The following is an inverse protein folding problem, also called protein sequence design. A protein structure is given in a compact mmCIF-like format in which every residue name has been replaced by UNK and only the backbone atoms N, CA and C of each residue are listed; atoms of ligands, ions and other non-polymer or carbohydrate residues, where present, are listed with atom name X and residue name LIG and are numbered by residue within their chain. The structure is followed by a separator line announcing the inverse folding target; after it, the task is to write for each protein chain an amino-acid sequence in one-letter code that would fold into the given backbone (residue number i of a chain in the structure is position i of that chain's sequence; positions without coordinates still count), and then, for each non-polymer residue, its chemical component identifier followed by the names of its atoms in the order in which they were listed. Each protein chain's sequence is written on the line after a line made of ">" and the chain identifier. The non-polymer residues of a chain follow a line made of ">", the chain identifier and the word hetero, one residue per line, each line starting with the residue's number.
data_IF_441539394191
#
_entry.id   IF_441539394191
#
_cell.length_a   1.000
_cell.length_b   1.000
_cell.length_c   1.000
_cell.angle_alpha   90.00
_cell.angle_beta   90.00
_cell.angle_gamma   90.00
#
_symmetry.space_group_name_H-M   'P 1'
#
loop_
_entity.id
_entity.type
_entity.pdbx_description
1 polymer ?
#
# COMPACT_ATOMS: atom_id res chain seq x y z
N UNK A 1 12.70 -18.92 21.12
CA UNK A 1 12.40 -19.67 20.27
C UNK A 1 12.46 -21.34 20.42
N UNK A 2 13.88 -21.70 20.44
CA UNK A 2 14.43 -23.03 21.15
C UNK A 2 13.44 -23.21 22.32
N UNK A 3 13.51 -22.53 23.62
CA UNK A 3 13.24 -22.89 24.62
C UNK A 3 11.33 -22.61 24.76
N UNK A 4 10.97 -21.93 24.01
CA UNK A 4 9.12 -22.32 23.85
C UNK A 4 9.14 -23.42 22.93
N UNK A 5 9.65 -23.69 21.70
CA UNK A 5 9.92 -24.80 21.22
C UNK A 5 9.58 -26.34 22.58
N UNK A 6 10.76 -26.40 23.21
CA UNK A 6 11.52 -27.36 24.14
C UNK A 6 9.69 -27.09 25.27
N UNK A 7 9.40 -26.04 25.33
CA UNK A 7 8.43 -26.04 26.38
C UNK A 7 7.00 -26.71 25.86
N UNK A 8 6.51 -26.29 24.54
CA UNK A 8 5.35 -26.90 23.79
C UNK A 8 5.55 -28.30 23.93
N UNK A 9 6.71 -28.72 23.49
CA UNK A 9 7.03 -30.19 23.09
C UNK A 9 6.31 -30.94 24.73
N UNK A 10 6.58 -30.30 25.80
CA UNK A 10 6.53 -31.38 26.85
C UNK A 10 5.04 -30.90 27.34
N UNK A 11 4.31 -30.10 26.90
CA UNK A 11 2.65 -29.36 27.26
C UNK A 11 1.96 -30.67 26.29
N UNK A 12 1.18 -32.12 27.07
CA UNK A 12 0.57 -32.86 26.45
C UNK A 12 -1.14 -31.95 26.31
N UNK A 13 -1.68 -32.36 25.04
CA UNK A 13 -2.71 -32.59 24.95
C UNK A 13 -4.00 -32.60 25.76
N UNK A 14 -4.71 -32.09 26.70
CA UNK A 14 -5.88 -33.07 27.36
C UNK A 14 -6.39 -34.03 26.39
N UNK A 15 -6.67 -35.47 26.87
CA UNK A 15 -7.63 -36.18 25.87
C UNK A 15 -9.20 -35.77 25.04
N UNK A 16 -9.76 -34.94 26.39
CA UNK A 16 -10.90 -34.63 25.97
C UNK A 16 -10.84 -33.72 24.56
N UNK A 17 -9.94 -32.65 24.64
CA UNK A 17 -9.63 -31.87 23.44
C UNK A 17 -8.93 -32.75 22.09
N UNK A 18 -8.13 -33.71 21.99
CA UNK A 18 -7.74 -34.64 20.91
C UNK A 18 -9.26 -34.99 20.17
N UNK A 19 -10.38 -35.75 21.08
CA UNK A 19 -11.44 -36.28 20.73
C UNK A 19 -12.50 -35.02 19.68
N UNK A 20 -12.11 -34.12 20.22
CA UNK A 20 -12.72 -32.68 19.61
C UNK A 20 -11.99 -32.42 18.11
N UNK A 21 -10.56 -32.81 18.35
CA UNK A 21 -9.85 -32.01 16.57
C UNK A 21 -10.10 -33.01 16.02
N UNK A 22 -9.84 -34.47 16.26
CA UNK A 22 -9.96 -35.65 15.10
C UNK A 22 -11.20 -35.70 14.30
N UNK A 23 -12.11 -35.10 15.02
CA UNK A 23 -13.94 -35.18 14.04
C UNK A 23 -13.67 -33.81 12.76
N UNK A 24 -12.70 -33.18 13.38
CA UNK A 24 -12.32 -31.90 11.85
C UNK A 24 -11.18 -32.41 10.96
N UNK A 25 -10.42 -33.53 11.40
CA UNK A 25 -9.05 -33.97 10.96
C UNK A 25 -9.23 -35.26 9.41
N UNK A 26 -10.70 -35.87 9.41
CA UNK A 26 -10.87 -37.00 8.76
C UNK A 26 -11.68 -36.91 7.32
N UNK A 27 -10.68 -36.45 6.63
CA UNK A 27 -11.10 -36.48 5.40
C UNK A 27 -9.68 -36.99 4.66
N UNK A 28 -9.04 -38.26 4.28
CA UNK A 28 -8.33 -38.65 3.67
C UNK A 28 -6.97 -38.90 4.84
N UNK A 29 -7.09 -40.25 5.46
CA UNK A 29 -5.97 -41.78 5.01
C UNK A 29 -6.62 -42.37 5.91
N UNK A 30 -6.20 -43.83 5.39
CA UNK A 30 -6.42 -45.14 6.45
C UNK A 30 -5.99 -45.52 6.93
N UNK A 31 -6.52 -45.81 8.04
CA UNK A 31 -6.21 -46.81 9.68
C UNK A 31 -5.44 -47.56 9.62
N UNK A 32 -4.49 -47.19 10.16
CA UNK A 32 -2.79 -48.39 10.99
C UNK A 32 -2.42 -47.70 12.38
N UNK A 33 -3.08 -48.70 12.97
CA UNK A 33 -1.68 -49.31 14.27
C UNK A 33 -2.08 -48.35 15.43
N UNK A 34 -3.00 -48.49 16.45
CA UNK A 34 -2.59 -47.33 17.85
C UNK A 34 -1.43 -47.35 18.13
N UNK A 35 -1.07 -46.44 18.50
CA UNK A 35 0.38 -46.01 19.61
C UNK A 35 -0.71 -45.16 20.56
N UNK A 36 -0.93 -45.08 21.86
CA UNK A 36 -1.26 -44.22 22.64
C UNK A 36 -0.56 -43.43 23.35
N UNK A 37 0.27 -42.50 21.48
CA UNK A 37 1.37 -41.45 22.22
C UNK A 37 0.88 -39.95 22.72
N UNK A 38 0.96 -40.09 23.55
CA UNK A 38 0.07 -38.12 23.97
C UNK A 38 0.88 -36.80 22.96
N UNK A 39 0.39 -36.96 22.12
CA UNK A 39 -0.13 -35.67 21.54
C UNK A 39 0.31 -34.48 22.12
N UNK A 40 1.61 -33.82 22.04
CA UNK A 40 1.88 -32.60 22.87
C UNK A 40 1.56 -31.40 21.69
N UNK A 41 1.70 -30.20 22.62
CA UNK A 41 0.32 -29.26 21.93
C UNK A 41 2.04 -28.68 20.87
N UNK A 42 3.00 -28.88 20.90
CA UNK A 42 4.15 -28.87 19.39
C UNK A 42 3.46 -29.72 18.55
N UNK A 43 3.35 -31.04 18.54
CA UNK A 43 3.25 -31.94 17.82
C UNK A 43 2.00 -31.27 16.94
N UNK A 44 0.66 -31.06 17.59
CA UNK A 44 -0.10 -30.42 17.34
C UNK A 44 -0.45 -28.78 16.20
N UNK A 45 0.48 -28.14 16.98
CA UNK A 45 0.93 -27.06 16.24
C UNK A 45 1.30 -27.53 14.76
N UNK A 46 2.70 -28.03 15.03
CA UNK A 46 3.07 -29.10 13.79
C UNK A 46 2.34 -29.80 12.79
N UNK A 47 1.79 -30.26 13.17
CA UNK A 47 0.76 -31.16 12.36
C UNK A 47 -0.36 -29.81 11.00
N UNK A 48 -0.72 -28.86 12.20
CA UNK A 48 -1.89 -27.87 11.01
C UNK A 48 -0.81 -26.85 10.76
N UNK A 49 0.29 -26.70 10.71
CA UNK A 49 1.63 -25.88 10.19
C UNK A 49 2.79 -27.23 9.82
N UNK A 50 2.79 -27.32 8.46
CA UNK A 50 4.16 -28.15 8.66
C UNK A 50 5.29 -27.82 9.25
N UNK A 51 6.00 -28.78 9.88
CA UNK A 51 7.30 -28.36 11.06
C UNK A 51 8.25 -26.99 10.59
N UNK A 52 8.29 -27.50 9.49
CA UNK A 52 9.36 -26.54 8.43
C UNK A 52 8.77 -25.28 8.36
N UNK A 53 7.73 -24.72 8.37
CA UNK A 53 7.36 -23.93 8.09
C UNK A 53 7.68 -22.70 9.67
N UNK A 54 7.56 -23.30 10.72
CA UNK A 54 7.63 -22.57 11.84
C UNK A 54 9.17 -22.27 12.32
N UNK A 55 10.19 -23.42 11.86
CA UNK A 55 12.25 -23.49 11.78
C UNK A 55 12.12 -22.24 10.56
N UNK A 56 11.83 -22.12 9.84
CA UNK A 56 11.83 -21.39 8.72
C UNK A 56 11.07 -19.88 9.28
N UNK A 57 10.54 -19.73 9.52
CA UNK A 57 10.11 -18.27 9.91
C UNK A 57 10.94 -17.84 10.88
N UNK A 58 11.68 -18.49 11.73
CA UNK A 58 12.10 -18.34 13.18
C UNK A 58 13.51 -17.68 12.22
N UNK A 59 14.15 -18.38 11.26
CA UNK A 59 15.27 -18.31 10.41
C UNK A 59 15.24 -16.86 9.93
N UNK A 60 14.04 -17.33 9.11
CA UNK A 60 14.24 -15.74 8.62
C UNK A 60 13.41 -14.52 9.42
N UNK A 61 12.95 -14.97 10.42
CA UNK A 61 13.26 -13.66 10.84
C UNK A 61 13.98 -13.15 12.15
N UNK A 62 15.29 -13.66 12.50
CA UNK A 62 17.00 -13.40 12.76
C UNK A 62 17.60 -12.40 11.49
N UNK A 63 17.31 -13.86 10.20
CA UNK A 63 17.85 -13.06 9.35
C UNK A 63 17.62 -11.68 8.69
N UNK A 64 16.45 -11.20 8.33
CA UNK A 64 15.58 -10.01 8.83
C UNK A 64 15.73 -9.17 9.35
N UNK A 65 15.77 -9.53 11.05
CA UNK A 65 16.44 -8.63 11.78
C UNK A 65 17.89 -8.53 11.69
N UNK A 66 18.64 -8.93 11.40
CA UNK A 66 20.34 -8.56 11.26
C UNK A 66 20.53 -7.64 10.08
N UNK A 67 19.69 -7.82 9.00
CA UNK A 67 19.55 -7.61 7.44
C UNK A 67 19.30 -5.72 7.81
N UNK A 68 17.55 -6.05 8.14
CA UNK A 68 16.73 -4.87 8.56
C UNK A 68 17.84 -3.65 10.26
N UNK A 69 18.85 -3.39 10.08
CA UNK A 69 19.51 -2.97 11.16
C UNK A 69 19.53 -1.44 11.07
N UNK A 70 19.56 -1.02 11.98
CA UNK A 70 20.25 0.87 11.71
C UNK A 70 21.10 1.10 10.89
N UNK A 71 21.95 0.50 10.40
CA UNK A 71 23.26 1.01 9.80
C UNK A 71 22.29 0.94 8.10
N UNK A 72 21.41 -0.06 8.02
CA UNK A 72 20.90 -0.64 6.49
C UNK A 72 20.12 0.53 6.28
N UNK A 73 19.20 1.26 6.98
CA UNK A 73 18.18 1.99 7.07
C UNK A 73 18.83 3.80 6.50
N UNK A 74 20.09 3.59 7.93
CA UNK A 74 20.83 4.84 7.45
C UNK A 74 21.36 4.77 5.98
N UNK A 75 22.04 4.09 5.80
CA UNK A 75 22.90 4.30 4.29
C UNK A 75 21.60 4.07 3.68
N UNK A 76 20.66 3.37 3.38
CA UNK A 76 19.16 3.77 2.29
C UNK A 76 18.52 5.67 2.52
N UNK A 77 18.43 5.86 4.02
CA UNK A 77 18.27 7.12 3.70
C UNK A 77 18.90 8.23 3.08
N UNK A 78 20.20 7.98 3.61
CA UNK A 78 21.46 8.90 2.74
C UNK A 78 21.31 8.75 1.12
N UNK A 79 21.02 7.29 0.53
CA UNK A 79 21.05 6.96 -0.97
C UNK A 79 19.85 7.76 -1.84
N UNK A 80 18.54 7.75 -0.67
CA UNK A 80 17.70 8.89 -1.57
C UNK A 80 17.62 9.97 -0.91
N UNK A 81 18.44 10.24 -0.16
CA UNK A 81 18.42 12.43 -0.21
C UNK A 81 19.17 12.25 -1.26
N UNK A 82 20.35 11.90 -1.25
CA UNK A 82 21.59 11.89 -2.28
C UNK A 82 20.73 11.93 -3.50
N UNK A 83 19.83 11.11 -3.92
CA UNK A 83 18.93 10.99 -5.07
C UNK A 83 18.00 12.11 -5.04
N UNK A 84 17.50 12.48 -4.27
CA UNK A 84 16.39 13.68 -4.20
C UNK A 84 17.02 15.24 -4.35
N UNK A 85 18.32 15.33 -3.75
CA UNK A 85 18.93 16.17 -3.74
C UNK A 85 19.42 16.72 -5.37
N UNK A 86 20.03 15.62 -5.67
CA UNK A 86 20.58 15.37 -7.18
C UNK A 86 19.41 15.61 -7.92
N UNK A 87 18.04 15.56 -7.47
CA UNK A 87 16.74 15.37 -8.77
C UNK A 87 16.59 16.87 -8.41
N UNK A 88 16.86 17.51 -7.53
CA UNK A 88 16.37 18.94 -7.16
C UNK A 88 17.20 20.23 -7.51
N UNK A 89 18.49 19.81 -8.52
CA UNK A 89 19.68 20.49 -8.88
C UNK A 89 18.45 21.35 -9.91
N UNK A 90 17.78 23.16 -9.54
CA UNK A 90 17.61 23.63 -10.47
C UNK A 90 18.29 24.00 -12.01
N UNK A 91 19.87 24.42 -11.73
CA UNK A 91 20.70 24.62 -12.81
C UNK A 91 20.80 23.33 -13.72
N UNK A 92 20.26 22.37 -13.28
CA UNK A 92 20.34 21.34 -14.79
C UNK A 92 18.62 21.29 -15.26
N UNK A 93 17.28 21.96 -14.60
CA UNK A 93 16.63 22.08 -14.78
C UNK A 93 16.30 23.23 -16.06
N UNK A 94 17.24 24.13 -15.46
CA UNK A 94 16.73 25.69 -16.04
C UNK A 94 17.88 26.33 -16.88
N UNK A 95 17.52 26.66 -18.27
CA UNK A 95 18.76 27.14 -19.43
C UNK A 95 18.47 28.57 -18.75
N UNK A 96 19.11 29.39 -17.69
CA UNK A 96 19.22 31.01 -17.58
C UNK A 96 19.35 31.26 -18.81
N UNK A 97 18.64 32.93 -19.53
CA UNK A 97 18.73 33.69 -20.65
C UNK A 97 18.21 32.50 -21.69
N UNK A 98 17.89 31.70 -22.12
CA UNK A 98 17.25 31.11 -23.13
C UNK A 98 16.42 32.13 -23.50
N UNK A 99 15.60 32.75 -22.74
CA UNK A 99 14.50 33.40 -23.83
C UNK A 99 15.84 34.81 -24.43
N UNK A 100 16.10 35.61 -23.47
CA UNK A 100 16.51 36.89 -24.35
C UNK A 100 17.77 36.02 -25.92
N UNK A 101 18.44 35.03 -25.39
CA UNK A 101 19.24 34.18 -26.79
C UNK A 101 18.44 33.95 -27.14
N UNK A 102 17.04 33.52 -27.33
CA UNK A 102 16.25 33.05 -28.68
C UNK A 102 15.61 34.32 -29.47
N UNK A 103 15.70 35.82 -28.31
CA UNK A 103 14.92 37.15 -29.23
C UNK A 103 16.13 37.33 -29.70
N UNK A 104 17.59 37.33 -29.18
CA UNK A 104 18.44 37.58 -29.99
C UNK A 104 18.79 36.88 -31.36
N UNK A 105 18.55 35.49 -31.94
CA UNK A 105 18.52 34.42 -32.74
C UNK A 105 16.91 35.43 -33.53
N UNK A 106 16.51 35.66 -32.99
CA UNK A 106 15.01 35.96 -34.06
C UNK A 106 15.11 37.68 -34.85
N UNK A 107 16.00 38.32 -33.95
CA UNK A 107 16.74 39.37 -34.46
C UNK A 107 17.86 38.98 -35.86
N UNK A 108 18.49 38.16 -35.56
CA UNK A 108 19.81 37.93 -36.52
C UNK A 108 18.60 37.22 -37.75
N UNK A 109 17.50 36.77 -37.66
CA UNK A 109 16.93 36.21 -38.42
C UNK A 109 16.49 37.31 -39.46
N UNK A 110 15.50 38.41 -38.79
CA UNK A 110 15.52 39.62 -39.41
C UNK A 110 16.10 40.12 -40.28
N UNK A 111 17.67 40.56 -39.12
CA UNK A 111 18.71 41.00 -40.42
C UNK A 111 19.44 40.06 -41.42
N UNK A 112 19.18 39.22 -41.27
CA UNK A 112 19.53 38.50 -42.98
C UNK A 112 18.29 38.20 -43.70
N UNK A 113 16.89 38.30 -43.34
CA UNK A 113 15.81 38.72 -44.33
C UNK A 113 16.11 39.78 -44.81
N UNK A 114 16.40 41.20 -44.10
CA UNK A 114 17.07 42.40 -45.17
C UNK A 114 17.68 42.35 -45.80
N UNK A 115 19.20 42.23 -45.65
CA UNK A 115 20.27 41.36 -46.63
C UNK A 115 20.23 41.30 -47.61
N UNK A 116 19.06 39.73 -47.37
CA UNK A 116 19.06 39.47 -48.74
C UNK A 116 17.74 40.24 -49.69
N UNK A 117 17.23 40.85 -49.23
CA UNK A 117 16.15 42.01 -49.62
C UNK A 117 16.70 42.97 -50.34
N UNK A 118 17.95 43.45 -49.69
CA UNK A 118 18.85 44.52 -50.44
C UNK A 118 19.74 43.72 -51.44
N UNK A 119 20.23 42.41 -51.25
CA UNK A 119 21.04 41.81 -52.13
C UNK A 119 20.05 41.74 -53.35
N UNK A 120 18.82 41.25 -53.20
CA UNK A 120 18.01 41.08 -54.50
C UNK A 120 17.93 42.36 -55.21
N UNK A 121 17.48 43.45 -54.49
CA UNK A 121 16.92 45.09 -55.20
C UNK A 121 18.75 45.62 -56.03
N UNK A 122 19.62 44.89 -55.30
CA UNK A 122 20.96 45.48 -55.73
C UNK A 122 21.29 44.53 -57.50
N UNK A 123 20.93 43.43 -57.70
CA UNK A 123 21.15 42.43 -58.66
C UNK A 123 19.96 42.62 -59.61
N UNK A 124 18.74 43.30 -59.11
CA UNK A 124 17.66 43.24 -59.98
C UNK A 124 17.75 44.76 -61.06
N UNK A 125 19.08 45.45 -60.02
CA UNK A 125 19.33 47.01 -60.42
C UNK A 125 20.26 46.99 -61.56
N UNK A 126 21.06 45.68 -61.40
CA UNK A 126 22.54 45.16 -62.60
C UNK A 126 21.44 45.33 -63.90
N UNK A 127 20.43 43.75 -63.67
CA UNK A 127 19.45 43.44 -64.73
C UNK A 127 18.67 44.86 -65.49
N UNK A 128 18.17 45.88 -64.51
CA UNK A 128 17.86 47.18 -65.22
C UNK A 128 18.77 47.69 -65.67
N UNK A 129 20.04 48.37 -65.46
CA UNK A 129 21.33 49.04 -65.84
C UNK A 129 21.49 48.54 -67.39
N UNK A 130 21.63 47.20 -67.68
CA UNK A 130 21.75 46.07 -68.57
C UNK A 130 20.89 46.39 -69.78
N UNK A 131 19.78 46.83 -69.45
CA UNK A 131 18.58 46.25 -70.45
C UNK A 131 18.61 48.04 -71.11
N UNK A 132 18.80 48.96 -69.94
CA UNK A 132 19.41 50.16 -70.18
C UNK A 132 20.27 50.66 -71.14
N UNK A 133 21.15 49.79 -70.60
CA UNK A 133 22.20 50.16 -72.22
C UNK A 133 22.02 49.65 -73.21
N UNK A 134 21.36 48.28 -73.59
CA UNK A 134 21.15 47.90 -74.76
C UNK A 134 19.94 48.59 -75.57
N UNK A 135 18.97 49.30 -74.50
CA UNK A 135 17.96 49.83 -75.59
C UNK A 135 18.04 51.08 -75.87
N UNK A 136 19.08 51.80 -75.50
CA UNK A 136 19.33 53.31 -75.46
C UNK A 136 20.58 53.35 -76.65
N UNK A 137 21.17 52.45 -76.56
CA UNK A 137 22.31 52.11 -77.98
C UNK A 137 23.46 53.35 -77.56
N UNK A 138 23.80 54.26 -76.82
CA UNK A 138 23.88 55.61 -76.74
C UNK A 138 25.50 54.95 -75.72
N UNK A 139 26.84 55.18 -76.46
CA UNK A 139 28.09 54.24 -75.71
C UNK A 139 28.40 55.28 -74.36
N UNK A 140 28.04 56.76 -74.42
CA UNK A 140 28.23 57.52 -73.58
C UNK A 140 28.22 57.40 -72.43
N UNK A 141 26.79 56.55 -71.94
CA UNK A 141 25.86 56.08 -70.52
C UNK A 141 27.22 55.34 -69.85
N UNK A 142 27.77 54.17 -70.98
CA UNK A 142 28.52 53.53 -70.15
C UNK A 142 29.44 53.64 -69.10
N UNK A 143 30.25 54.51 -69.31
CA UNK A 143 31.41 54.72 -67.68
C UNK A 143 30.29 55.25 -66.34
N UNK A 144 29.55 55.48 -66.42
CA UNK A 144 28.96 55.72 -65.29
C UNK A 144 27.82 54.70 -65.02
N UNK A 145 27.41 53.86 -65.95
CA UNK A 145 26.77 52.53 -65.61
C UNK A 145 27.89 51.61 -64.86
N UNK A 146 29.35 51.46 -65.13
CA UNK A 146 30.32 51.03 -64.84
C UNK A 146 30.71 51.36 -63.51
N UNK A 147 30.97 52.43 -63.32
CA UNK A 147 30.74 53.89 -62.17
C UNK A 147 29.93 53.20 -60.48
N UNK A 148 27.97 52.59 -61.40
CA UNK A 148 27.32 52.67 -60.45
C UNK A 148 27.60 50.93 -60.34
N UNK A 149 28.06 49.97 -61.30
CA UNK A 149 27.89 48.63 -60.86
C UNK A 149 29.44 48.23 -60.24
N UNK A 150 30.27 49.02 -59.64
CA UNK A 150 31.24 48.83 -59.15
C UNK A 150 30.85 49.72 -57.90
N UNK A 151 30.43 50.42 -57.56
CA UNK A 151 29.89 50.30 -56.15
C UNK A 151 28.37 49.49 -55.62
N UNK A 152 27.87 49.22 -56.53
CA UNK A 152 27.31 48.16 -56.32
C UNK A 152 27.81 46.58 -55.89
N UNK A 153 28.43 46.64 -56.21
CA UNK A 153 29.50 45.43 -56.34
C UNK A 153 30.29 45.09 -54.75
N UNK A 154 30.00 46.87 -54.17
CA UNK A 154 31.19 46.78 -53.27
C UNK A 154 30.18 46.89 -51.88
N UNK A 155 28.39 47.39 -52.02
CA UNK A 155 27.88 47.19 -51.15
C UNK A 155 27.34 45.82 -50.73
N UNK A 156 27.24 44.53 -52.20
CA UNK A 156 27.03 43.36 -52.10
C UNK A 156 28.02 42.23 -51.57
N UNK A 157 28.89 43.39 -51.73
CA UNK A 157 30.27 42.36 -51.07
C UNK A 157 30.44 42.69 -49.55
N UNK A 158 30.29 43.55 -49.26
CA UNK A 158 29.68 44.12 -48.07
C UNK A 158 28.33 43.06 -46.86
N UNK A 159 27.30 42.80 -48.07
CA UNK A 159 26.27 41.75 -47.32
C UNK A 159 26.78 40.47 -47.37
N UNK A 160 26.85 40.46 -48.44
CA UNK A 160 27.65 38.80 -47.95
C UNK A 160 28.64 38.63 -47.10
N UNK A 161 29.76 39.51 -46.64
CA UNK A 161 30.44 39.18 -45.47
C UNK A 161 29.33 39.42 -44.06
N UNK A 162 28.24 40.61 -44.35
CA UNK A 162 27.35 40.17 -43.34
C UNK A 162 26.90 39.12 -43.31
N UNK A 163 26.21 38.31 -43.88
CA UNK A 163 25.72 36.78 -44.18
C UNK A 163 26.74 36.00 -43.53
N UNK A 164 28.09 36.05 -44.00
CA UNK A 164 28.94 35.35 -43.44
C UNK A 164 29.20 35.25 -41.78
N UNK A 165 28.96 36.40 -41.48
CA UNK A 165 29.06 36.59 -39.93
C UNK A 165 27.72 36.22 -38.98
N UNK A 166 26.48 36.43 -39.68
CA UNK A 166 25.34 35.94 -38.72
C UNK A 166 25.27 34.57 -38.85
N UNK A 167 25.79 33.76 -40.16
CA UNK A 167 25.70 32.52 -40.20
C UNK A 167 26.58 31.98 -39.09
N UNK A 168 28.14 32.71 -38.92
CA UNK A 168 28.98 32.16 -38.45
C UNK A 168 28.79 32.09 -36.72
N UNK A 169 27.71 33.84 -36.23
CA UNK A 169 27.09 33.28 -34.89
C UNK A 169 26.08 32.42 -34.59
N UNK A 170 25.32 32.10 -35.69
CA UNK A 170 24.27 30.84 -35.51
C UNK A 170 24.48 30.01 -34.86
N UNK A 171 25.99 29.36 -36.30
CA UNK A 171 26.10 27.82 -36.20
C UNK A 171 26.82 27.74 -34.45
N UNK A 172 27.68 29.15 -34.27
CA UNK A 172 27.97 28.92 -32.30
C UNK A 172 26.66 28.61 -31.43
N UNK A 173 26.08 29.48 -31.59
CA UNK A 173 25.15 29.39 -30.75
C UNK A 173 24.15 28.19 -30.71
N UNK A 174 24.40 27.65 -31.99
CA UNK A 174 23.19 26.19 -31.87
C UNK A 174 24.33 25.31 -31.13
N UNK A 175 25.64 25.14 -31.89
CA UNK A 175 26.35 24.20 -31.01
C UNK A 175 26.22 24.31 -29.67
N UNK A 176 26.44 25.41 -28.92
CA UNK A 176 26.34 25.70 -27.63
C UNK A 176 25.65 25.21 -26.94
N UNK A 177 23.97 25.61 -27.34
CA UNK A 177 22.92 24.67 -27.09
C UNK A 177 22.87 23.47 -27.01
N UNK A 178 22.99 22.77 -28.53
CA UNK A 178 22.97 21.67 -28.37
C UNK A 178 24.02 20.81 -27.82
N UNK A 179 24.78 21.55 -27.01
CA UNK A 179 26.20 20.57 -26.28
C UNK A 179 25.66 20.72 -25.01
N UNK A 180 25.03 21.74 -24.45
CA UNK A 180 24.53 21.88 -23.19
C UNK A 180 22.89 21.33 -23.08
N UNK A 181 22.12 21.28 -24.12
CA UNK A 181 20.88 20.35 -24.18
C UNK A 181 21.40 18.76 -24.00
N UNK A 182 22.20 18.22 -24.55
CA UNK A 182 22.82 17.19 -24.73
C UNK A 182 23.18 16.17 -23.42
N UNK A 183 23.86 17.53 -22.46
CA UNK A 183 24.56 17.23 -20.86
C UNK A 183 23.62 16.99 -20.17
N UNK A 184 22.35 18.44 -20.23
CA UNK A 184 21.30 18.15 -19.36
C UNK A 184 20.46 17.19 -19.21
N UNK A 185 20.24 16.36 -20.83
CA UNK A 185 19.10 15.44 -21.08
C UNK A 185 19.70 14.14 -20.52
N UNK A 186 21.27 14.21 -20.55
CA UNK A 186 22.36 12.91 -19.92
C UNK A 186 22.26 12.69 -18.91
N UNK A 187 22.00 14.08 -17.41
CA UNK A 187 21.78 14.23 -16.42
C UNK A 187 20.58 13.84 -15.64
N UNK A 188 19.31 14.14 -16.59
CA UNK A 188 17.99 13.90 -16.20
C UNK A 188 17.78 12.30 -16.26
N UNK A 189 18.21 11.57 -17.20
CA UNK A 189 18.06 10.30 -17.79
C UNK A 189 18.70 9.28 -16.42
N UNK A 190 20.01 9.79 -16.01
CA UNK A 190 20.72 9.11 -15.12
C UNK A 190 20.06 9.37 -13.68
N UNK A 191 19.75 10.58 -13.43
CA UNK A 191 18.63 10.90 -12.14
C UNK A 191 17.46 9.94 -12.34
N UNK A 192 16.74 9.67 -13.33
CA UNK A 192 15.56 9.52 -13.27
C UNK A 192 15.79 7.71 -13.47
N UNK A 193 17.09 7.03 -14.26
CA UNK A 193 17.12 5.93 -14.02
C UNK A 193 17.62 5.42 -12.28
N UNK A 194 17.80 6.26 -11.75
CA UNK A 194 18.39 5.90 -10.09
C UNK A 194 17.46 6.24 -9.20
N UNK A 195 16.53 7.38 -9.17
CA UNK A 195 14.96 7.38 -8.69
C UNK A 195 14.53 5.51 -8.95
N UNK A 196 13.91 5.55 -10.46
CA UNK A 196 13.82 4.38 -10.52
C UNK A 196 14.02 2.71 -9.75
N UNK A 197 15.49 2.78 -9.72
CA UNK A 197 16.27 1.45 -9.01
C UNK A 197 16.11 2.21 -7.49
N UNK A 198 16.08 3.03 -6.75
CA UNK A 198 15.40 3.24 -5.23
C UNK A 198 13.74 3.04 -5.36
N UNK A 199 12.84 3.41 -5.58
CA UNK A 199 11.50 2.99 -5.95
C UNK A 199 11.30 1.53 -5.80
N UNK A 200 12.27 0.73 -7.10
CA UNK A 200 12.17 -0.98 -6.75
C UNK A 200 12.52 -1.26 -5.57
N UNK A 201 14.09 -0.94 -5.23
CA UNK A 201 14.62 -1.47 -3.59
C UNK A 201 13.80 -1.02 -2.79
N UNK A 202 13.11 0.33 -2.85
CA UNK A 202 11.99 0.56 -1.41
C UNK A 202 10.66 -0.46 -1.58
N UNK A 203 10.37 -0.68 -2.45
CA UNK A 203 9.19 -1.52 -2.40
C UNK A 203 9.29 -3.07 -2.27
N UNK A 204 10.69 -4.01 -2.59
CA UNK A 204 11.17 -4.96 -2.25
C UNK A 204 11.81 -4.94 -0.73
N UNK A 205 11.89 -3.60 -0.12
CA UNK A 205 12.15 -3.84 1.33
C UNK A 205 11.29 -3.75 1.76
N UNK A 206 9.66 -3.09 1.54
CA UNK A 206 8.74 -2.79 2.23
C UNK A 206 8.26 -4.31 2.53
N UNK A 207 8.09 -4.86 1.58
CA UNK A 207 7.03 -6.62 1.02
C UNK A 207 7.84 -7.30 2.39
N UNK A 208 9.65 -7.15 2.36
CA UNK A 208 10.39 -8.23 2.97
C UNK A 208 9.92 -7.66 4.49
N UNK A 209 9.83 -6.18 5.15
CA UNK A 209 9.54 -6.39 6.40
C UNK A 209 8.37 -6.39 6.61
N UNK A 210 6.96 -6.37 6.11
CA UNK A 210 5.94 -7.00 6.03
C UNK A 210 5.92 -8.89 6.37
N UNK A 211 6.68 -9.30 5.11
CA UNK A 211 7.17 -10.50 5.67
C UNK A 211 7.39 -10.95 7.24
N UNK A 212 8.41 -10.45 7.36
CA UNK A 212 9.16 -10.73 8.42
C UNK A 212 8.17 -9.90 9.92
N UNK A 213 7.60 -8.51 9.53
CA UNK A 213 6.31 -8.64 10.83
C UNK A 213 5.46 -9.73 10.97
N UNK A 214 5.28 -10.22 10.10
CA UNK A 214 4.35 -11.71 9.97
C UNK A 214 5.06 -12.99 10.97
N UNK A 215 6.43 -13.04 10.28
CA UNK A 215 6.71 -13.88 10.78
C UNK A 215 6.90 -13.66 12.60
N UNK A 216 7.54 -12.24 12.83
CA UNK A 216 7.61 -11.73 14.23
C UNK A 216 6.13 -12.49 15.21
N UNK A 217 5.11 -12.12 14.35
CA UNK A 217 3.72 -12.31 15.04
C UNK A 217 3.46 -13.47 15.27
N UNK A 218 4.05 -14.35 14.56
CA UNK A 218 3.86 -15.94 14.68
C UNK A 218 4.58 -16.51 15.73
N UNK A 219 5.60 -15.79 15.67
CA UNK A 219 6.71 -16.30 16.94
C UNK A 219 6.46 -15.93 18.68
N UNK A 220 5.74 -14.44 18.47
CA UNK A 220 4.90 -14.09 19.45
C UNK A 220 4.24 -14.87 20.22
N UNK A 221 2.92 -15.45 18.96
CA UNK A 221 1.97 -16.66 19.20
C UNK A 221 2.37 -17.75 19.67
N UNK A 222 3.72 -18.29 19.69
CA UNK A 222 4.31 -19.48 19.59
C UNK A 222 4.64 -19.18 21.27
N UNK A 223 5.13 -18.45 21.44
CA UNK A 223 6.17 -17.83 22.75
C UNK A 223 4.63 -17.64 24.38
N UNK A 224 3.48 -17.35 23.33
CA UNK A 224 2.55 -17.21 24.67
C UNK A 224 1.70 -17.99 24.71
N UNK A 225 1.74 -19.26 23.83
CA UNK A 225 0.68 -20.54 23.60
C UNK A 225 0.95 -20.93 24.58
N UNK A 226 1.83 -21.59 25.47
CA UNK A 226 1.74 -22.29 26.69
C UNK A 226 1.22 -21.60 27.74
N UNK A 227 0.53 -20.23 28.53
CA UNK A 227 0.35 -19.55 28.99
C UNK A 227 -1.04 -19.53 28.78
N UNK A 228 -1.48 -19.54 27.10
CA UNK A 228 -3.24 -19.28 26.86
C UNK A 228 -3.71 -20.59 27.24
N UNK A 229 -2.72 -21.75 26.45
CA UNK A 229 -3.14 -23.23 26.70
C UNK A 229 -3.46 -23.21 28.29
N UNK A 230 -2.85 -23.04 29.29
CA UNK A 230 -3.09 -23.30 30.62
C UNK A 230 -4.65 -22.45 31.01
N UNK A 231 -4.66 -21.12 30.53
CA UNK A 231 -5.57 -20.49 30.80
C UNK A 231 -6.75 -20.77 30.50
N UNK A 232 -6.54 -21.10 29.20
CA UNK A 232 -8.19 -22.05 28.88
C UNK A 232 -8.81 -23.03 29.12
N UNK A 233 -7.67 -24.05 29.56
CA UNK A 233 -7.88 -25.46 30.34
C UNK A 233 -8.74 -24.74 31.95
N UNK A 234 -7.88 -23.98 32.39
CA UNK A 234 -8.34 -23.33 33.68
C UNK A 234 -9.91 -23.28 33.67
N UNK A 235 -10.08 -22.15 32.58
CA UNK A 235 -11.60 -21.41 32.33
C UNK A 235 -12.79 -22.48 31.73
N UNK A 236 -12.01 -23.25 31.07
CA UNK A 236 -13.33 -24.30 30.57
C UNK A 236 -13.60 -25.29 32.37
N UNK A 237 -12.63 -25.86 32.86
CA UNK A 237 -12.77 -26.21 34.00
C UNK A 237 -13.78 -25.39 35.41
N UNK A 238 -13.30 -24.21 35.15
CA UNK A 238 -14.36 -23.16 36.22
C UNK A 238 -16.02 -23.11 35.37
N UNK A 239 -16.20 -22.90 34.40
CA UNK A 239 -17.16 -22.82 33.42
C UNK A 239 -18.13 -23.82 33.65
N UNK A 240 -17.53 -24.87 33.72
CA UNK A 240 -18.02 -26.16 33.66
C UNK A 240 -19.03 -26.51 35.54
N UNK A 241 -17.83 -26.16 36.08
CA UNK A 241 -18.48 -26.39 37.23
C UNK A 241 -19.25 -25.40 37.63
N UNK A 242 -18.98 -23.98 37.39
CA UNK A 242 -20.47 -22.90 37.47
C UNK A 242 -21.47 -23.46 37.00
N UNK A 243 -21.48 -23.91 35.21
CA UNK A 243 -22.67 -24.42 35.11
C UNK A 243 -23.56 -25.46 35.48
N UNK A 244 -22.63 -26.44 35.85
CA UNK A 244 -23.06 -27.87 36.71
C UNK A 244 -23.90 -27.46 38.34
N UNK A 245 -23.10 -26.36 39.07
CA UNK A 245 -23.73 -25.75 40.22
C UNK A 245 -25.49 -25.18 40.18
N UNK A 246 -25.07 -24.24 38.96
CA UNK A 246 -25.71 -23.31 38.27
C UNK A 246 -27.24 -24.27 37.88
N UNK A 247 -26.97 -25.04 37.39
CA UNK A 247 -29.01 -25.96 36.70
C UNK A 247 -29.03 -27.34 37.95
N UNK A 248 -27.93 -26.99 38.77
CA UNK A 248 -28.75 -27.82 40.07
C UNK A 248 -29.18 -26.74 40.51
N UNK A 249 -28.76 -25.85 41.15
CA UNK A 249 -29.17 -24.56 42.15
C UNK A 249 -30.52 -23.98 41.39
N UNK A 250 -30.65 -23.69 39.97
CA UNK A 250 -31.67 -23.26 39.43
C UNK A 250 -33.00 -24.06 39.36
N UNK A 251 -32.65 -25.64 38.98
CA UNK A 251 -33.61 -26.54 38.93
C UNK A 251 -33.96 -26.72 40.46
N UNK A 252 -33.79 -26.32 41.34
CA UNK A 252 -33.99 -26.71 42.49
C UNK A 252 -34.96 -25.99 42.86
N UNK A 253 -34.70 -24.47 42.46
CA UNK A 253 -35.07 -23.30 42.81
C UNK A 253 -36.53 -23.32 42.33
N UNK A 254 -37.02 -24.02 40.68
CA UNK A 254 -38.05 -23.70 39.59
C UNK A 254 -38.71 -24.74 40.31
N UNK A 255 -38.35 -25.78 40.61
CA UNK A 255 -39.35 -27.11 40.86
C UNK A 255 -39.89 -26.73 42.79
N UNK A 256 -39.18 -25.56 43.30
CA UNK A 256 -39.88 -25.51 44.56
C UNK A 256 -41.17 -23.87 44.24
N UNK A 257 -40.17 -23.31 43.49
CA UNK A 257 -41.52 -22.12 43.05
C UNK A 257 -42.55 -22.54 42.43
N UNK A 258 -42.41 -23.86 41.17
CA UNK A 258 -43.55 -24.45 40.41
C UNK A 258 -44.46 -25.19 41.77
N UNK A 259 -43.93 -25.74 42.75
CA UNK A 259 -44.63 -26.26 43.65
C UNK A 259 -45.72 -25.11 44.50
N UNK A 260 -45.19 -24.21 44.85
CA UNK A 260 -45.83 -22.81 45.24
C UNK A 260 -46.85 -22.58 44.58
N UNK A 261 -46.52 -22.23 43.70
CA UNK A 261 -47.50 -21.77 42.32
C UNK A 261 -48.72 -22.62 42.19
N UNK A 262 -48.55 -23.82 42.12
CA UNK A 262 -49.64 -24.66 41.74
C UNK A 262 -50.30 -24.89 42.79
N UNK A 263 -49.51 -24.77 44.29
CA UNK A 263 -50.45 -25.32 44.96
C UNK A 263 -51.38 -24.24 45.80
N UNK A 264 -51.00 -22.80 45.31
CA UNK A 264 -51.69 -21.76 45.81
C UNK A 264 -52.76 -21.34 44.13
N UNK A 265 -52.50 -22.04 43.03
CA UNK A 265 -53.36 -21.89 42.30
C UNK A 265 -54.21 -23.01 42.18
N UNK A 266 -53.90 -23.88 42.97
CA UNK A 266 -55.40 -24.85 43.38
C UNK A 266 -55.99 -24.54 44.30
N UNK A 267 -55.47 -23.80 45.84
CA UNK A 267 -56.36 -23.15 46.58
C UNK A 267 -57.26 -22.61 46.02
N UNK A 268 -56.89 -21.05 45.00
CA UNK A 268 -57.77 -19.95 44.64
C UNK A 268 -58.95 -20.60 43.20
N UNK A 269 -58.51 -21.97 42.99
CA UNK A 269 -59.52 -22.86 42.07
C UNK A 269 -60.24 -23.35 43.23
N UNK A 270 -60.02 -24.12 44.20
CA UNK A 270 -61.18 -24.71 45.13
C UNK A 270 -62.05 -23.58 45.59
N UNK A 271 -61.26 -22.70 45.68
CA UNK A 271 -62.15 -21.22 46.64
C UNK A 271 -63.35 -20.66 45.54
N UNK A 272 -62.83 -20.25 44.10
CA UNK A 272 -63.63 -19.66 43.48
C UNK A 272 -64.35 -20.94 42.78
N UNK A 273 -64.47 -22.16 42.53
CA UNK A 273 -65.60 -23.10 42.25
C UNK A 273 -66.42 -23.58 43.91
N UNK A 274 -66.71 -22.95 44.77
CA UNK A 274 -67.32 -22.83 45.75
C UNK A 274 -67.76 -21.05 46.06
N UNK A 275 -66.94 -20.37 45.36
CA UNK A 275 -67.73 -19.02 45.40
C UNK A 275 -68.64 -18.36 43.94
N UNK A 276 -68.37 -19.11 42.85
CA UNK A 276 -68.65 -19.12 41.62
C UNK A 276 -70.62 -18.86 41.69
N UNK A 277 -70.68 -18.27 41.36
CA UNK A 277 -72.60 -18.05 41.70
C UNK A 277 -73.16 -17.30 42.70
N UNK A 278 -72.61 -17.10 43.78
CA UNK A 278 -72.55 -16.75 44.99
C UNK A 278 -72.54 -15.26 45.07
N UNK A 279 -74.00 -14.46 45.20
CA UNK A 279 -74.16 -13.10 45.42
C UNK A 279 -73.02 -12.37 45.90
N UNK A 280 -72.06 -12.63 46.86
CA UNK A 280 -70.97 -12.04 47.78
C UNK A 280 -70.11 -12.10 46.72
N UNK A 281 -70.07 -12.47 45.35
CA UNK A 281 -69.22 -11.89 44.49
C UNK A 281 -69.03 -10.31 44.28
N UNK A 282 -70.13 -10.09 44.25
CA UNK A 282 -69.99 -8.52 44.17
C UNK A 282 -69.28 -7.37 44.86
N UNK A 283 -69.04 -7.84 46.18
CA UNK A 283 -68.50 -7.59 46.84
C UNK A 283 -67.08 -7.71 47.23
N UNK A 284 -66.25 -8.50 46.41
CA UNK A 284 -65.09 -9.12 46.29
C UNK A 284 -64.43 -8.44 45.35
N UNK A 285 -64.27 -7.97 43.92
CA UNK A 285 -64.21 -7.71 42.77
C UNK A 285 -62.37 -8.20 42.99
N UNK A 286 -61.98 -9.11 41.50
CA UNK A 286 -60.58 -9.77 41.48
C UNK A 286 -59.87 -10.56 42.01
N UNK A 287 -60.92 -11.52 42.91
CA UNK A 287 -60.50 -12.56 43.61
C UNK A 287 -61.03 -13.81 42.64
N UNK A 288 -60.88 -13.22 41.05
CA UNK A 288 -60.28 -14.28 40.08
C UNK A 288 -58.95 -14.20 39.71
N UNK A 289 -58.11 -12.96 40.35
CA UNK A 289 -57.14 -12.99 39.33
C UNK A 289 -56.31 -14.11 40.12
N UNK A 290 -55.02 -14.66 38.92
CA UNK A 290 -54.34 -15.56 39.22
C UNK A 290 -52.60 -14.80 38.99
N UNK A 291 -52.10 -15.16 39.92
CA UNK A 291 -50.45 -15.01 40.17
C UNK A 291 -49.87 -15.24 38.65
N UNK A 292 -48.80 -14.59 38.46
CA UNK A 292 -48.45 -14.61 37.17
C UNK A 292 -47.30 -16.07 37.39
N UNK A 293 -46.91 -17.09 36.02
CA UNK A 293 -46.05 -18.30 37.14
C UNK A 293 -44.43 -17.63 36.69
N UNK A 294 -43.84 -17.32 37.57
CA UNK A 294 -42.20 -16.70 37.80
C UNK A 294 -41.12 -17.80 38.30
N UNK A 295 -40.07 -17.79 37.40
CA UNK A 295 -39.33 -18.90 37.32
C UNK A 295 -39.86 -20.81 37.97
N UNK A 296 -40.73 -20.73 37.46
CA UNK A 296 -41.16 -22.34 37.42
C UNK A 296 -40.99 -23.27 36.45
N UNK A 297 -39.71 -22.87 35.69
CA UNK A 297 -39.38 -23.69 34.89
C UNK A 297 -37.31 -23.51 34.74
N UNK A 298 -36.81 -24.50 35.14
CA UNK A 298 -35.75 -24.74 34.97
C UNK A 298 -35.11 -24.14 33.43
N UNK A 299 -33.82 -23.66 34.09
CA UNK A 299 -33.30 -22.91 32.50
C UNK A 299 -32.65 -23.88 31.56
N UNK A 300 -32.91 -23.58 30.20
CA UNK A 300 -31.96 -24.51 29.69
C UNK A 300 -30.48 -24.65 29.96
N UNK A 301 -29.75 -25.83 29.64
CA UNK A 301 -28.31 -26.68 29.86
C UNK A 301 -27.24 -25.45 28.90
N UNK A 302 -26.46 -24.93 29.08
CA UNK A 302 -25.71 -24.08 28.40
C UNK A 302 -24.35 -24.33 28.71
N UNK A 303 -22.93 -24.45 28.62
CA UNK A 303 -21.38 -24.49 28.35
C UNK A 303 -21.48 -26.14 28.29
N UNK A 304 -22.49 -26.81 27.14
CA UNK A 304 -22.41 -28.07 26.55
C UNK A 304 -21.31 -28.80 25.85
N UNK A 305 -21.36 -27.39 25.30
CA UNK A 305 -19.97 -28.28 24.50
C UNK A 305 -18.68 -27.78 24.76
N UNK A 306 -18.27 -27.48 25.85
CA UNK A 306 -17.32 -27.54 26.61
C UNK A 306 -16.39 -28.35 26.83
N UNK A 307 -14.60 -28.85 26.15
CA UNK A 307 -14.41 -30.18 26.44
C UNK A 307 -14.79 -31.08 27.72
N UNK A 308 -14.82 -32.47 27.63
CA UNK A 308 -15.54 -33.10 28.96
C UNK A 308 -14.09 -33.61 29.56
#
# INVERSE_FOLDING_TARGET
>A
FNCDLATLAKIPILPALQAQTDSYVSIDQPSGSQSDEVQSLLRWISAQDSQRNLQHAAENCLKGLHFFNEQMIEDLKNEINFAIDAASRTELKEIKGLGERLFSLEGLKADVKKVLQDQCELAQGFLQNQTRANNLGDPSILPDLCASHRRQLVVMMENHSKLRDIRRRVTKAKEELSFNLHHRLKFIRLTEMRLIDLERKLVLYFESLKRLKRHQELLEQIHMTPQMYMNAVVEVVRRRRFSEAFLVWAGNLACHLYQVHNEEMNRRREFQAKFEGHFLNDLFPGLEDTPPPFATQAPTVFDSELPK
#
